data_IF_367622235827
#
_entry.id   IF_367622235827
#
_cell.length_a   1.000
_cell.length_b   1.000
_cell.length_c   1.000
_cell.angle_alpha   90.00
_cell.angle_beta   90.00
_cell.angle_gamma   90.00
#
_symmetry.space_group_name_H-M   'P 1'
#
loop_
_entity.id
_entity.type
_entity.pdbx_description
1 polymer ?
#
# COMPACT_ATOMS: atom_id res chain seq x y z
N UNK A 1 -48.48 -75.21 -17.93
CA UNK A 1 -49.78 -74.69 -19.10
C UNK A 1 -50.00 -72.85 -19.46
N UNK A 2 -49.56 -72.68 -20.33
CA UNK A 2 -49.00 -71.56 -21.06
C UNK A 2 -50.40 -70.68 -21.36
N UNK A 3 -51.02 -69.64 -20.67
CA UNK A 3 -51.70 -68.62 -21.65
C UNK A 3 -51.04 -67.38 -21.71
N UNK A 4 -51.07 -67.21 -23.75
CA UNK A 4 -50.89 -66.02 -23.83
C UNK A 4 -52.01 -64.82 -23.91
N UNK A 5 -51.79 -63.71 -23.44
CA UNK A 5 -52.73 -62.61 -23.45
C UNK A 5 -51.95 -61.67 -24.74
N UNK A 6 -52.36 -61.12 -25.53
CA UNK A 6 -52.38 -60.46 -26.80
C UNK A 6 -52.42 -59.28 -26.58
N UNK A 7 -52.09 -58.22 -26.59
CA UNK A 7 -51.79 -56.75 -26.00
C UNK A 7 -52.04 -56.09 -27.81
N UNK A 8 -52.84 -55.76 -27.86
CA UNK A 8 -53.55 -54.47 -29.15
C UNK A 8 -53.01 -53.34 -28.40
N UNK A 9 -51.96 -52.40 -29.37
CA UNK A 9 -51.55 -51.15 -29.65
C UNK A 9 -52.33 -50.26 -30.22
N UNK A 10 -53.08 -49.66 -29.77
CA UNK A 10 -53.75 -48.57 -30.48
C UNK A 10 -52.47 -46.95 -30.51
N UNK A 11 -52.11 -47.08 -31.86
CA UNK A 11 -51.40 -45.61 -32.43
C UNK A 11 -52.47 -44.80 -33.13
N UNK A 12 -52.61 -43.81 -31.50
CA UNK A 12 -52.87 -42.88 -31.95
C UNK A 12 -52.10 -41.38 -32.16
N UNK A 13 -52.53 -40.79 -33.76
CA UNK A 13 -51.82 -39.93 -34.38
C UNK A 13 -52.09 -38.77 -33.58
N UNK A 14 -51.02 -38.43 -32.44
CA UNK A 14 -51.21 -36.58 -32.35
C UNK A 14 -50.67 -35.92 -33.60
N UNK A 15 -50.68 -35.05 -34.22
CA UNK A 15 -50.56 -34.28 -34.70
C UNK A 15 -50.51 -33.33 -34.03
N UNK A 16 -48.90 -33.05 -33.71
CA UNK A 16 -48.26 -31.84 -33.30
C UNK A 16 -48.45 -30.71 -34.34
N UNK A 17 -48.79 -29.75 -34.08
CA UNK A 17 -48.93 -28.58 -34.85
C UNK A 17 -48.05 -27.32 -34.42
N UNK A 18 -46.69 -27.78 -34.88
CA UNK A 18 -45.48 -26.87 -34.05
C UNK A 18 -46.40 -25.01 -33.90
N UNK A 19 -46.74 -24.47 -33.32
CA UNK A 19 -46.79 -23.38 -33.11
C UNK A 19 -45.53 -22.61 -33.18
N UNK A 20 -44.46 -22.33 -33.87
CA UNK A 20 -43.40 -21.52 -34.39
C UNK A 20 -44.02 -19.87 -33.61
N UNK A 21 -43.83 -20.06 -32.29
CA UNK A 21 -43.51 -18.13 -31.33
C UNK A 21 -42.59 -17.73 -31.93
N UNK A 22 -42.87 -17.21 -33.53
CA UNK A 22 -41.18 -15.65 -33.60
C UNK A 22 -41.17 -15.25 -32.21
N UNK A 23 -40.60 -15.40 -31.51
CA UNK A 23 -40.00 -14.58 -30.60
C UNK A 23 -39.80 -13.50 -30.87
N UNK A 24 -40.79 -12.39 -31.26
CA UNK A 24 -40.70 -10.77 -32.00
C UNK A 24 -39.39 -10.10 -30.96
N UNK A 25 -38.52 -10.59 -30.48
CA UNK A 25 -37.06 -10.00 -29.97
C UNK A 25 -37.17 -8.61 -29.80
N UNK A 26 -37.80 -8.11 -28.79
CA UNK A 26 -38.25 -6.74 -28.46
C UNK A 26 -36.24 -6.15 -28.71
N UNK A 27 -36.48 -5.05 -29.54
CA UNK A 27 -35.31 -4.46 -29.59
C UNK A 27 -34.66 -3.86 -28.68
N UNK A 28 -33.72 -3.97 -28.04
CA UNK A 28 -33.18 -3.74 -26.08
C UNK A 28 -33.66 -2.19 -26.40
N UNK A 29 -34.21 -1.52 -25.28
CA UNK A 29 -34.86 -0.43 -25.24
C UNK A 29 -33.23 0.97 -25.43
N UNK A 30 -31.84 -0.10 -24.52
CA UNK A 30 -30.59 1.22 -24.64
C UNK A 30 -29.76 0.11 -25.20
N UNK A 31 -29.33 0.22 -26.50
CA UNK A 31 -28.25 -0.66 -26.46
C UNK A 31 -26.42 -0.51 -26.37
N UNK A 32 -26.22 -0.73 -25.31
CA UNK A 32 -24.77 -0.83 -24.68
C UNK A 32 -23.63 -1.51 -24.71
N UNK A 33 -22.58 -1.21 -25.14
CA UNK A 33 -21.39 -1.53 -25.50
C UNK A 33 -20.08 -1.52 -24.00
N UNK A 34 -19.83 -2.55 -24.02
CA UNK A 34 -18.33 -2.59 -22.76
C UNK A 34 -17.18 -2.54 -23.62
N UNK A 35 -16.56 -1.12 -23.49
CA UNK A 35 -15.31 -0.68 -24.24
C UNK A 35 -13.78 -1.67 -23.81
N UNK A 36 -13.32 -2.41 -24.12
CA UNK A 36 -12.69 -3.14 -24.41
C UNK A 36 -11.07 -2.82 -23.61
N UNK A 37 -10.72 -3.35 -22.09
CA UNK A 37 -10.10 -2.93 -20.98
C UNK A 37 -8.47 -2.69 -21.80
N UNK A 38 -7.66 -1.67 -21.52
CA UNK A 38 -6.60 -0.59 -22.27
C UNK A 38 -5.49 -0.63 -21.12
N UNK A 39 -4.69 -0.03 -21.49
CA UNK A 39 -3.36 0.58 -20.62
C UNK A 39 -3.50 -0.60 -19.45
N UNK A 40 -3.58 -1.60 -19.32
CA UNK A 40 -3.43 -2.45 -18.14
C UNK A 40 -2.32 -2.29 -17.60
N UNK A 41 -2.12 -2.18 -16.34
CA UNK A 41 -0.87 -1.87 -15.74
C UNK A 41 -1.19 -3.05 -14.27
N UNK A 42 -0.10 -2.91 -13.71
CA UNK A 42 -0.24 -3.06 -12.21
C UNK A 42 -1.48 -3.56 -10.92
N UNK A 43 -2.09 -2.24 -11.06
CA UNK A 43 -2.96 -1.94 -9.87
C UNK A 43 -4.15 -0.90 -10.85
N UNK A 44 -4.00 -0.43 -12.05
CA UNK A 44 -4.47 0.20 -12.91
C UNK A 44 -5.10 -0.28 -14.54
N UNK A 45 -6.49 -0.19 -15.09
CA UNK A 45 -6.59 -0.35 -16.22
C UNK A 45 -8.25 0.53 -16.70
N UNK A 46 -8.01 1.01 -18.19
CA UNK A 46 -8.59 1.71 -18.44
C UNK A 46 -9.59 0.78 -19.01
N UNK A 47 -10.87 1.24 -18.41
CA UNK A 47 -12.56 0.78 -19.18
C UNK A 47 -13.20 1.48 -19.34
N UNK A 48 -14.35 1.01 -20.47
CA UNK A 48 -15.42 1.91 -20.78
C UNK A 48 -16.80 1.52 -20.97
N UNK A 49 -17.71 2.26 -21.23
CA UNK A 49 -18.69 2.79 -21.65
C UNK A 49 -19.17 3.62 -22.67
N UNK A 50 -19.68 2.58 -23.92
CA UNK A 50 -20.39 3.78 -25.53
C UNK A 50 -21.59 2.89 -25.43
N UNK A 51 -22.63 3.93 -25.39
CA UNK A 51 -24.29 3.71 -25.75
C UNK A 51 -24.39 3.94 -27.32
N UNK A 52 -24.89 2.50 -27.96
CA UNK A 52 -24.76 2.20 -29.30
C UNK A 52 -26.28 3.36 -29.55
N UNK A 53 -27.41 2.95 -29.07
CA UNK A 53 -28.82 3.70 -29.39
C UNK A 53 -29.49 3.27 -27.48
N UNK A 54 -30.37 4.72 -27.97
CA UNK A 54 -30.97 4.56 -27.09
C UNK A 54 -33.04 5.09 -27.26
N UNK A 55 -33.87 4.77 -26.60
CA UNK A 55 -35.10 5.04 -26.84
C UNK A 55 -35.65 5.53 -25.62
N UNK A 56 -34.89 5.42 -24.74
CA UNK A 56 -35.37 6.00 -23.25
C UNK A 56 -33.92 7.03 -22.66
N UNK A 57 -34.34 8.26 -21.74
CA UNK A 57 -33.70 8.86 -21.34
C UNK A 57 -32.71 8.21 -20.20
N UNK A 58 -30.98 8.40 -20.41
CA UNK A 58 -30.11 7.69 -19.96
C UNK A 58 -29.95 8.46 -18.46
N UNK A 59 -30.22 7.82 -17.54
CA UNK A 59 -29.40 9.27 -16.86
C UNK A 59 -28.12 8.93 -15.66
N UNK A 60 -27.73 7.73 -16.07
CA UNK A 60 -25.94 7.46 -15.36
C UNK A 60 -25.78 6.32 -16.31
N UNK A 61 -24.47 6.68 -16.54
CA UNK A 61 -23.47 5.32 -17.45
C UNK A 61 -22.25 5.35 -16.05
N UNK A 62 -22.01 3.97 -16.42
CA UNK A 62 -20.83 3.29 -15.53
C UNK A 62 -19.81 2.20 -15.86
N UNK A 63 -18.94 1.83 -15.53
CA UNK A 63 -18.04 0.29 -15.46
C UNK A 63 -17.89 -0.18 -13.90
N UNK A 64 -18.53 -1.16 -13.77
CA UNK A 64 -18.26 -2.30 -12.69
C UNK A 64 -17.28 -3.49 -13.28
N UNK A 65 -16.77 -4.16 -12.06
CA UNK A 65 -15.62 -4.67 -11.61
C UNK A 65 -15.73 -5.39 -10.77
N UNK A 66 -15.22 -6.93 -10.91
CA UNK A 66 -15.14 -7.54 -9.46
C UNK A 66 -14.08 -8.98 -10.39
N UNK A 67 -13.82 -9.72 -9.40
CA UNK A 67 -13.82 -11.09 -9.64
C UNK A 67 -14.46 -12.43 -10.48
N UNK A 68 -16.18 -11.92 -9.89
CA UNK A 68 -17.28 -13.14 -10.11
C UNK A 68 -17.47 -12.58 -12.08
N UNK A 69 -18.00 -13.31 -12.52
CA UNK A 69 -18.61 -13.38 -13.97
C UNK A 69 -19.63 -12.08 -13.51
N UNK A 70 -19.68 -11.22 -15.05
CA UNK A 70 -20.81 -10.24 -14.89
C UNK A 70 -21.12 -9.77 -13.66
N UNK A 71 -20.45 -8.84 -13.35
CA UNK A 71 -20.50 -7.81 -12.24
C UNK A 71 -21.79 -6.87 -12.25
N UNK A 72 -22.28 -6.52 -10.97
CA UNK A 72 -22.91 -6.06 -11.29
C UNK A 72 -22.94 -4.33 -10.22
N UNK A 73 -23.49 -3.47 -10.14
CA UNK A 73 -23.36 -2.44 -9.38
C UNK A 73 -23.49 -2.43 -8.08
N UNK A 74 -23.42 -2.20 -6.50
CA UNK A 74 -24.07 -2.21 -5.44
C UNK A 74 -24.12 -4.09 -5.29
N UNK A 75 -23.06 -4.50 -6.08
CA UNK A 75 -22.96 -6.23 -5.41
C UNK A 75 -22.01 -6.23 -4.49
N UNK A 76 -21.93 -6.80 -3.33
CA UNK A 76 -20.99 -7.16 -2.03
C UNK A 76 -19.31 -7.83 -2.92
N UNK A 77 -19.49 -8.20 -4.08
CA UNK A 77 -18.08 -8.50 -4.50
C UNK A 77 -18.21 -7.52 -5.77
N UNK A 78 -18.72 -6.65 -6.18
CA UNK A 78 -18.40 -5.86 -7.39
C UNK A 78 -18.17 -4.45 -7.39
N UNK A 79 -16.98 -3.88 -7.59
CA UNK A 79 -16.93 -2.51 -7.65
C UNK A 79 -17.40 -1.78 -8.66
N UNK A 80 -17.81 -0.16 -8.78
CA UNK A 80 -18.77 0.85 -9.81
C UNK A 80 -18.08 1.82 -9.30
N UNK A 81 -17.48 2.27 -10.96
CA UNK A 81 -17.40 4.07 -11.28
C UNK A 81 -18.74 4.30 -11.93
N UNK A 82 -19.48 5.93 -11.80
CA UNK A 82 -20.70 5.96 -11.98
C UNK A 82 -20.37 7.35 -12.38
N UNK A 83 -20.73 8.26 -13.41
CA UNK A 83 -21.04 9.17 -14.23
C UNK A 83 -22.52 9.40 -14.72
N UNK A 84 -22.87 11.14 -14.55
CA UNK A 84 -23.98 11.56 -14.92
C UNK A 84 -23.87 11.20 -16.68
N UNK A 85 -25.14 10.66 -17.57
CA UNK A 85 -24.92 10.71 -18.86
C UNK A 85 -25.02 12.03 -19.50
N UNK A 86 -23.95 12.42 -20.60
CA UNK A 86 -24.19 13.56 -21.03
C UNK A 86 -24.30 13.68 -22.49
N UNK A 87 -24.52 12.71 -23.35
CA UNK A 87 -23.90 12.27 -24.44
C UNK A 87 -22.68 11.49 -25.04
N UNK A 88 -22.00 11.52 -24.06
CA UNK A 88 -20.77 10.90 -24.35
C UNK A 88 -20.47 9.81 -23.61
N UNK A 89 -19.54 8.94 -24.37
CA UNK A 89 -18.52 7.68 -24.04
C UNK A 89 -18.15 8.05 -22.60
N UNK A 90 -18.01 7.10 -21.62
CA UNK A 90 -17.61 7.08 -20.27
C UNK A 90 -16.05 6.44 -20.44
N UNK A 91 -15.17 7.14 -20.42
CA UNK A 91 -13.67 5.84 -20.89
C UNK A 91 -13.11 6.39 -18.97
N UNK A 92 -13.57 5.66 -17.83
CA UNK A 92 -12.81 5.88 -16.57
C UNK A 92 -11.16 5.28 -16.35
N UNK A 93 -10.39 5.54 -15.92
CA UNK A 93 -9.09 4.68 -15.53
C UNK A 93 -9.66 3.63 -13.95
N UNK A 94 -9.89 2.49 -13.19
CA UNK A 94 -10.21 2.12 -12.79
C UNK A 94 -8.66 1.71 -11.75
N UNK A 95 -8.69 1.80 -10.27
CA UNK A 95 -7.54 1.89 -9.62
C UNK A 95 -7.81 1.11 -8.53
N UNK A 96 -6.61 0.68 -7.66
CA UNK A 96 -6.15 -0.06 -6.44
C UNK A 96 -6.79 -1.45 -6.41
N UNK A 97 -6.67 -1.47 -8.12
CA UNK A 97 -6.93 -3.55 -8.19
C UNK A 97 -5.41 -4.28 -7.84
N UNK A 98 -5.47 -5.48 -7.51
CA UNK A 98 -4.63 -6.23 -6.84
C UNK A 98 -3.56 -6.40 -7.76
N UNK A 99 -2.24 -6.72 -8.37
CA UNK A 99 -1.19 -6.89 -9.29
C UNK A 99 -1.45 -8.61 -9.57
N UNK A 100 -1.57 -9.20 -10.70
CA UNK A 100 -1.44 -10.13 -11.36
C UNK A 100 -2.64 -10.80 -10.94
N UNK A 101 -3.54 -10.42 -10.64
CA UNK A 101 -4.67 -10.59 -10.56
C UNK A 101 -5.65 -10.60 -12.23
N UNK A 102 -6.44 -11.31 -12.74
CA UNK A 102 -7.74 -11.43 -13.42
C UNK A 102 -9.23 -11.05 -13.32
N UNK A 103 -9.79 -10.10 -13.44
CA UNK A 103 -10.99 -9.05 -13.21
C UNK A 103 -11.93 -8.73 -14.66
N UNK A 104 -13.23 -9.57 -14.00
CA UNK A 104 -14.13 -9.02 -14.99
C UNK A 104 -14.71 -7.81 -14.68
N UNK A 105 -15.19 -7.23 -16.01
CA UNK A 105 -15.58 -6.06 -16.20
C UNK A 105 -17.33 -5.32 -17.45
N UNK A 106 -17.89 -4.49 -16.88
CA UNK A 106 -18.94 -4.69 -17.45
C UNK A 106 -18.98 -3.49 -16.98
N UNK A 107 -19.84 -2.69 -18.59
CA UNK A 107 -20.63 -1.44 -18.91
C UNK A 107 -22.20 -1.61 -17.89
N UNK A 108 -22.62 -0.36 -18.32
CA UNK A 108 -23.99 -0.16 -17.71
C UNK A 108 -24.52 1.15 -17.75
N UNK A 109 -25.78 1.11 -18.30
CA UNK A 109 -26.78 2.60 -18.05
C UNK A 109 -27.52 2.15 -17.23
N UNK A 110 -28.46 3.10 -16.37
CA UNK A 110 -29.39 3.35 -15.34
C UNK A 110 -30.49 4.03 -16.40
N UNK A 111 -31.49 3.95 -16.65
CA UNK A 111 -33.19 4.55 -16.56
C UNK A 111 -33.62 5.10 -15.45
N UNK A 112 -34.44 5.60 -15.44
CA UNK A 112 -35.57 5.61 -14.49
C UNK A 112 -36.01 4.23 -14.18
N UNK A 113 -36.16 3.52 -14.97
CA UNK A 113 -36.89 1.93 -15.18
C UNK A 113 -35.68 1.03 -14.82
N UNK A 114 -34.67 1.12 -15.15
CA UNK A 114 -33.82 -0.15 -15.49
C UNK A 114 -32.27 -0.12 -15.64
N UNK A 115 -31.75 -0.93 -15.41
CA UNK A 115 -30.43 -1.05 -15.22
C UNK A 115 -29.86 -2.26 -16.75
N UNK A 116 -29.44 -1.65 -17.61
CA UNK A 116 -28.86 -1.82 -19.21
C UNK A 116 -27.52 -2.24 -18.80
N UNK A 117 -27.06 -3.42 -19.29
CA UNK A 117 -25.32 -3.92 -19.21
C UNK A 117 -24.95 -4.12 -20.65
N UNK A 118 -23.79 -3.78 -20.67
CA UNK A 118 -22.65 -4.16 -21.94
C UNK A 118 -22.66 -5.93 -21.33
N UNK A 119 -22.03 -6.76 -22.46
CA UNK A 119 -20.73 -7.47 -22.20
C UNK A 119 -20.07 -7.39 -21.31
N UNK A 120 -19.89 -8.56 -21.14
CA UNK A 120 -18.99 -9.07 -19.73
C UNK A 120 -17.33 -8.93 -20.74
N UNK A 121 -16.47 -8.81 -19.98
CA UNK A 121 -15.23 -8.99 -20.62
C UNK A 121 -13.86 -9.15 -19.35
N UNK A 122 -13.01 -9.00 -19.89
CA UNK A 122 -11.87 -10.08 -18.79
C UNK A 122 -10.60 -9.01 -19.39
N UNK A 123 -9.61 -8.75 -17.90
CA UNK A 123 -8.27 -8.54 -18.26
C UNK A 123 -7.45 -9.19 -17.00
N UNK A 124 -6.41 -9.06 -17.03
CA UNK A 124 -5.41 -9.60 -16.71
C UNK A 124 -4.18 -8.90 -16.07
N UNK A 125 -4.13 -8.02 -14.59
CA UNK A 125 -3.15 -7.12 -14.52
C UNK A 125 -1.86 -7.85 -14.57
N UNK A 126 -0.67 -6.93 -14.57
CA UNK A 126 0.21 -7.46 -14.53
C UNK A 126 1.75 -7.84 -13.06
N UNK A 127 1.80 -8.62 -13.36
CA UNK A 127 2.64 -9.13 -11.53
C UNK A 127 3.66 -8.40 -10.97
N UNK A 128 3.21 -8.24 -9.36
CA UNK A 128 3.84 -7.35 -9.12
C UNK A 128 5.63 -7.54 -9.23
N UNK A 129 6.93 -6.93 -9.17
CA UNK A 129 7.85 -7.50 -8.72
C UNK A 129 8.01 -7.95 -7.73
N UNK A 130 9.02 -9.09 -7.69
CA UNK A 130 9.41 -10.08 -6.74
C UNK A 130 10.15 -9.07 -5.56
N UNK A 131 9.67 -8.93 -4.44
CA UNK A 131 9.95 -8.48 -2.82
C UNK A 131 9.93 -6.86 -2.87
N UNK A 132 8.92 -6.66 -4.13
CA UNK A 132 8.71 -4.83 -4.01
C UNK A 132 7.17 -4.95 -3.03
N UNK A 133 7.04 -3.58 -2.51
CA UNK A 133 5.88 -2.99 -1.95
C UNK A 133 5.23 -2.01 -2.91
N UNK A 134 4.16 -1.67 -2.95
CA UNK A 134 3.35 -0.68 -3.85
C UNK A 134 2.79 0.34 -2.48
N UNK A 135 3.40 1.54 -3.22
CA UNK A 135 3.36 2.44 -2.44
C UNK A 135 2.70 3.57 -2.95
N UNK A 136 1.92 3.27 -4.27
CA UNK A 136 0.79 4.26 -4.78
C UNK A 136 0.43 3.51 -5.83
N UNK A 137 -0.20 3.57 -6.65
CA UNK A 137 -1.16 2.93 -7.90
C UNK A 137 0.44 2.65 -8.70
N UNK A 138 0.10 1.77 -9.64
CA UNK A 138 1.86 1.13 -10.06
C UNK A 138 3.00 1.77 -9.31
N UNK A 139 3.07 2.30 -8.34
CA UNK A 139 4.84 2.62 -7.55
C UNK A 139 5.28 1.56 -6.90
N UNK A 140 6.02 1.03 -7.16
CA UNK A 140 7.03 0.02 -6.26
C UNK A 140 7.68 0.42 -5.46
N UNK A 141 8.61 0.03 -4.57
CA UNK A 141 9.65 0.03 -3.56
C UNK A 141 10.37 -0.81 -3.32
N UNK A 142 11.43 -1.42 -3.27
CA UNK A 142 12.21 -2.01 -2.33
C UNK A 142 12.84 -0.83 -0.88
N UNK A 143 12.50 -2.04 0.09
CA UNK A 143 13.23 -1.51 1.66
C UNK A 143 14.28 -1.67 1.75
N UNK A 144 15.12 -0.90 2.26
CA UNK A 144 17.02 -1.05 2.72
C UNK A 144 16.17 -2.10 3.95
N UNK A 145 17.29 -3.02 4.06
CA UNK A 145 17.70 -4.00 5.09
C UNK A 145 17.50 -3.88 6.50
N UNK A 146 17.36 -2.65 7.19
CA UNK A 146 17.28 -2.52 8.52
C UNK A 146 17.32 -0.97 8.80
N UNK A 147 17.31 -0.52 10.00
CA UNK A 147 16.91 1.21 9.76
C UNK A 147 18.08 1.39 9.86
N UNK A 148 18.16 2.93 9.64
CA UNK A 148 19.21 3.84 9.00
C UNK A 148 20.23 4.15 10.16
N UNK A 149 21.57 4.15 10.33
CA UNK A 149 22.30 4.40 11.29
C UNK A 149 23.40 4.97 11.19
N UNK A 150 23.97 5.89 12.13
CA UNK A 150 24.89 6.86 12.13
C UNK A 150 25.99 6.87 12.83
N UNK A 151 27.22 7.24 12.20
CA UNK A 151 28.48 7.25 13.14
C UNK A 151 28.65 8.52 13.17
N UNK A 152 28.97 9.35 13.78
CA UNK A 152 29.41 10.90 14.13
C UNK A 152 30.70 11.31 13.52
N UNK A 153 31.76 10.39 14.80
CA UNK A 153 33.10 10.02 14.80
C UNK A 153 34.29 9.58 13.65
N UNK A 154 33.02 9.11 12.39
CA UNK A 154 33.85 8.80 11.13
C UNK A 154 33.26 9.36 9.90
N UNK A 155 31.45 10.29 10.00
CA UNK A 155 30.86 10.64 9.49
C UNK A 155 30.01 9.52 8.10
N UNK A 156 29.77 8.49 8.77
CA UNK A 156 29.73 7.04 7.92
C UNK A 156 28.08 6.88 8.34
N UNK A 157 27.58 6.49 7.25
CA UNK A 157 26.16 6.21 7.35
C UNK A 157 26.13 4.22 6.69
N UNK A 158 25.08 3.81 7.52
CA UNK A 158 25.06 2.57 7.19
C UNK A 158 23.53 1.52 7.68
N UNK A 159 23.20 0.93 6.97
CA UNK A 159 21.76 -0.09 7.63
C UNK A 159 22.17 -0.90 8.51
N UNK A 160 21.32 -0.88 9.66
CA UNK A 160 21.12 -1.81 10.42
C UNK A 160 21.31 -3.24 9.91
N UNK A 161 22.38 -4.21 10.82
CA UNK A 161 22.90 -5.31 10.27
C UNK A 161 21.18 -6.33 9.59
N UNK A 162 20.45 -6.50 10.53
CA UNK A 162 19.25 -7.33 10.94
C UNK A 162 18.43 -6.48 10.98
N UNK A 163 16.64 -6.23 10.68
CA UNK A 163 15.42 -5.56 10.59
C UNK A 163 15.56 -5.57 11.90
N UNK A 164 15.28 -6.52 12.73
CA UNK A 164 15.10 -6.18 14.28
C UNK A 164 16.23 -5.65 15.30
N UNK A 165 17.63 -5.48 14.51
CA UNK A 165 18.56 -4.18 15.77
C UNK A 165 18.02 -2.91 15.61
N UNK A 166 17.84 -2.20 16.96
CA UNK A 166 17.59 -1.05 17.30
C UNK A 166 18.69 -1.14 18.39
N UNK A 167 19.27 0.50 18.44
CA UNK A 167 20.38 0.58 19.11
C UNK A 167 19.52 1.24 20.34
N UNK A 168 18.96 1.73 20.64
CA UNK A 168 17.97 1.87 22.01
C UNK A 168 18.69 2.76 23.09
N UNK A 169 18.93 2.67 23.86
CA UNK A 169 19.55 3.67 25.19
C UNK A 169 20.19 4.66 24.46
N UNK A 170 21.31 3.87 23.90
CA UNK A 170 22.90 4.55 23.30
C UNK A 170 22.74 5.54 22.64
N UNK A 171 21.77 5.97 21.69
CA UNK A 171 20.85 7.35 21.18
C UNK A 171 20.67 8.28 22.11
N UNK A 172 21.00 8.56 23.58
CA UNK A 172 21.01 9.52 24.60
C UNK A 172 22.78 9.87 23.93
N UNK A 173 23.80 9.12 23.83
CA UNK A 173 25.19 9.63 23.60
C UNK A 173 25.18 10.34 22.67
N UNK A 174 24.63 11.44 22.17
CA UNK A 174 24.69 11.86 20.78
C UNK A 174 25.74 13.54 20.77
N UNK A 175 27.12 13.59 20.10
CA UNK A 175 28.13 14.44 19.58
C UNK A 175 28.55 14.63 18.57
N UNK A 176 29.38 15.12 17.79
CA UNK A 176 30.09 15.47 17.14
C UNK A 176 31.17 14.37 16.92
N UNK A 177 31.99 13.64 18.43
CA UNK A 177 33.42 12.91 18.16
C UNK A 177 32.44 11.79 18.78
N UNK A 178 31.39 10.91 19.04
CA UNK A 178 30.74 9.63 19.08
C UNK A 178 31.43 9.09 18.34
N UNK A 179 31.64 7.27 18.95
CA UNK A 179 31.96 6.72 17.96
C UNK A 179 31.17 5.10 18.20
N UNK A 180 30.52 5.42 18.37
CA UNK A 180 29.15 4.60 18.36
C UNK A 180 28.09 5.17 17.31
N UNK A 181 27.18 3.55 17.02
CA UNK A 181 26.23 4.37 16.18
C UNK A 181 24.87 4.55 16.65
N UNK A 182 23.98 5.98 16.48
CA UNK A 182 22.90 6.08 16.38
C UNK A 182 21.77 5.70 15.42
N UNK A 183 20.52 5.71 15.86
CA UNK A 183 19.57 5.08 14.83
C UNK A 183 18.39 6.34 15.35
N UNK A 184 17.94 7.14 15.68
CA UNK A 184 17.09 8.25 16.10
C UNK A 184 17.30 9.84 15.72
N UNK A 185 16.93 9.95 14.65
CA UNK A 185 17.09 11.55 14.07
C UNK A 185 15.94 12.49 14.19
N UNK A 186 16.32 13.80 14.32
CA UNK A 186 15.16 14.87 14.32
C UNK A 186 15.24 14.78 12.89
N UNK A 187 13.93 15.06 12.46
CA UNK A 187 13.45 15.27 10.85
C UNK A 187 14.07 16.20 10.03
N UNK A 188 14.59 15.60 9.11
CA UNK A 188 15.48 16.74 8.07
C UNK A 188 16.90 16.71 8.74
N UNK A 189 17.57 15.81 9.60
CA UNK A 189 18.96 16.16 10.25
C UNK A 189 19.62 15.23 8.87
N UNK A 190 19.73 14.82 7.67
CA UNK A 190 21.20 14.24 6.68
C UNK A 190 22.54 15.14 6.71
N UNK A 191 22.60 16.07 7.67
CA UNK A 191 23.98 16.95 7.64
C UNK A 191 23.88 17.90 6.13
N UNK A 192 22.66 18.36 5.67
CA UNK A 192 22.94 19.01 4.46
C UNK A 192 22.57 20.59 5.13
N UNK A 193 22.66 21.73 5.28
CA UNK A 193 22.45 22.63 5.91
C UNK A 193 21.45 23.58 4.73
N UNK A 194 20.54 23.86 4.63
CA UNK A 194 19.29 24.00 4.10
C UNK A 194 19.13 25.79 4.69
N UNK A 195 20.16 26.27 4.54
CA UNK A 195 20.61 28.20 5.07
C UNK A 195 19.26 28.43 6.04
N UNK A 196 18.73 27.88 6.83
CA UNK A 196 17.58 28.62 7.87
C UNK A 196 18.49 28.73 8.91
N UNK A 197 19.45 28.05 9.27
CA UNK A 197 20.11 28.70 10.68
C UNK A 197 19.71 27.53 11.88
N UNK A 198 19.24 26.35 11.32
CA UNK A 198 18.36 25.19 12.25
C UNK A 198 19.18 24.25 12.19
N UNK A 199 19.05 23.29 13.01
CA UNK A 199 19.33 21.96 13.29
C UNK A 199 19.54 21.03 12.11
N UNK A 200 20.77 20.56 11.24
CA UNK A 200 20.89 19.58 10.29
C UNK A 200 21.86 18.58 10.58
N UNK A 201 22.76 18.35 11.08
CA UNK A 201 23.55 17.59 11.77
C UNK A 201 23.05 16.39 12.15
N UNK A 202 22.80 15.13 12.42
CA UNK A 202 22.42 13.95 12.59
C UNK A 202 22.68 13.58 13.92
N UNK A 203 23.31 14.55 14.70
CA UNK A 203 23.51 14.48 16.28
C UNK A 203 23.02 15.87 16.67
N UNK A 204 22.34 16.80 16.36
CA UNK A 204 22.02 17.87 16.43
C UNK A 204 20.83 17.85 17.36
N UNK A 205 20.13 18.16 18.12
CA UNK A 205 19.15 18.06 19.26
C UNK A 205 18.90 19.32 19.71
N UNK A 206 17.72 19.99 19.99
CA UNK A 206 16.94 21.18 20.76
C UNK A 206 15.73 21.84 19.73
N UNK A 207 15.12 21.75 20.73
CA UNK A 207 13.42 22.24 21.38
C UNK A 207 13.34 23.53 20.34
N UNK A 208 15.14 24.47 20.35
CA UNK A 208 14.42 25.75 20.09
C UNK A 208 14.94 26.46 18.93
N UNK A 209 15.45 25.14 18.25
CA UNK A 209 15.93 25.55 16.44
C UNK A 209 14.88 24.84 15.33
N UNK A 210 14.87 24.92 14.38
CA UNK A 210 13.92 24.76 13.11
C UNK A 210 14.89 23.64 12.48
N UNK A 211 13.94 22.67 12.19
CA UNK A 211 14.82 21.10 11.58
C UNK A 211 14.29 20.77 10.34
N UNK A 212 14.92 20.58 9.47
CA UNK A 212 14.46 20.19 8.29
C UNK A 212 14.27 21.62 7.17
N UNK A 213 13.66 22.03 6.45
CA UNK A 213 13.17 22.94 5.43
C UNK A 213 12.85 23.79 6.16
N UNK A 214 13.14 25.34 5.55
CA UNK A 214 11.91 25.93 6.11
C UNK A 214 10.51 26.03 6.31
N UNK A 215 9.58 26.77 6.26
CA UNK A 215 8.32 27.00 6.23
C UNK A 215 7.31 25.94 5.45
N UNK A 216 6.66 25.24 5.96
CA UNK A 216 5.54 24.12 5.12
C UNK A 216 6.44 23.27 3.65
N UNK A 217 7.50 23.12 3.65
CA UNK A 217 8.46 21.66 2.74
C UNK A 217 8.57 20.95 3.08
N UNK A 218 8.12 19.60 2.66
CA UNK A 218 8.58 18.56 2.32
C UNK A 218 9.95 18.30 2.00
N UNK A 219 10.69 17.19 2.48
CA UNK A 219 11.81 16.75 2.72
C UNK A 219 11.79 16.24 0.24
N UNK A 220 11.60 17.30 -0.16
CA UNK A 220 11.97 17.30 -1.79
C UNK A 220 12.17 18.32 -2.34
N UNK A 221 12.05 18.15 -3.69
CA UNK A 221 12.43 19.48 -4.35
C UNK A 221 13.82 19.91 -4.52
N UNK A 222 13.73 21.01 -4.13
CA UNK A 222 14.82 22.19 -3.99
C UNK A 222 15.25 21.75 -2.22
N UNK A 223 14.95 20.82 -1.37
CA UNK A 223 15.01 20.34 -0.18
C UNK A 223 15.06 18.84 0.04
N UNK A 224 15.16 18.37 -1.15
CA UNK A 224 15.46 16.75 -1.34
C UNK A 224 17.25 16.49 -0.45
N UNK A 225 17.60 17.01 -0.66
CA UNK A 225 19.12 17.05 0.16
C UNK A 225 19.08 16.80 1.55
N UNK A 226 17.84 17.31 2.42
CA UNK A 226 17.47 17.25 4.17
C UNK A 226 17.11 15.82 3.94
N UNK A 227 17.01 15.02 3.17
CA UNK A 227 16.27 13.93 3.25
C UNK A 227 17.85 12.82 3.58
N UNK A 228 18.00 12.05 4.25
CA UNK A 228 18.83 11.19 4.26
C UNK A 228 19.73 10.12 3.22
N UNK A 229 18.56 9.80 3.05
CA UNK A 229 19.54 8.73 1.34
C UNK A 229 19.22 9.24 -0.02
N UNK A 230 18.77 10.80 -0.08
CA UNK A 230 18.98 11.28 -1.08
C UNK A 230 20.55 11.84 -1.02
N UNK A 231 20.78 12.25 0.35
CA UNK A 231 22.28 13.09 0.52
C UNK A 231 23.21 12.40 0.86
N UNK A 232 23.44 11.26 1.28
CA UNK A 232 24.59 10.68 2.07
C UNK A 232 24.15 9.24 1.26
N UNK A 233 25.69 8.73 0.62
CA UNK A 233 26.13 7.56 0.09
C UNK A 233 26.07 6.53 1.70
N UNK A 234 24.93 5.57 1.33
CA UNK A 234 24.65 4.44 2.52
C UNK A 234 25.64 3.39 2.42
N UNK A 235 27.10 2.70 3.08
CA UNK A 235 28.01 2.41 2.91
C UNK A 235 27.69 1.13 2.71
N UNK A 236 27.02 -0.16 3.08
CA UNK A 236 26.18 -1.41 3.15
C UNK A 236 25.14 -1.71 2.37
N UNK A 237 24.94 0.04 1.53
CA UNK A 237 23.19 0.68 1.07
C UNK A 237 23.88 0.78 -0.41
N UNK A 238 25.02 0.09 -1.20
CA UNK A 238 25.42 0.12 -2.46
C UNK A 238 26.32 1.63 -2.56
N UNK A 239 26.85 2.35 -1.59
CA UNK A 239 27.23 3.62 -1.18
C UNK A 239 27.48 4.71 -2.23
N UNK A 240 26.29 5.00 -2.75
CA UNK A 240 25.96 5.72 -3.49
C UNK A 240 24.63 6.65 -3.18
N UNK A 241 24.96 8.30 -3.47
CA UNK A 241 24.09 9.29 -2.30
C UNK A 241 22.81 9.56 -3.88
N UNK A 242 21.82 9.45 -3.65
CA UNK A 242 20.53 9.40 -3.98
C UNK A 242 19.88 8.06 -4.53
N UNK A 243 20.36 6.71 -3.90
CA UNK A 243 19.64 5.40 -4.36
C UNK A 243 19.04 5.39 -3.27
N UNK A 244 18.45 6.12 -2.18
CA UNK A 244 17.76 5.98 -0.99
C UNK A 244 17.03 6.80 -1.05
N UNK A 245 15.13 6.70 0.00
CA UNK A 245 14.80 7.98 -0.13
C UNK A 245 14.38 7.92 1.46
N UNK A 246 13.62 8.38 1.63
CA UNK A 246 12.23 8.00 2.67
C UNK A 246 11.06 8.19 2.07
N UNK A 247 10.01 7.64 2.48
CA UNK A 247 8.90 7.15 2.08
C UNK A 247 8.03 8.65 2.32
N UNK A 248 7.28 9.08 1.60
CA UNK A 248 6.03 10.06 1.64
C UNK A 248 4.88 9.88 2.79
N UNK A 249 4.25 10.62 3.60
CA UNK A 249 3.04 10.31 4.61
C UNK A 249 2.18 9.82 3.46
N UNK A 250 1.86 9.76 2.40
CA UNK A 250 1.13 9.18 1.27
C UNK A 250 1.28 7.81 0.98
N UNK A 251 2.79 7.86 0.66
CA UNK A 251 3.33 6.60 0.30
C UNK A 251 3.31 5.70 1.80
N UNK A 252 3.13 5.88 2.49
CA UNK A 252 3.19 5.05 3.88
C UNK A 252 1.42 4.88 4.55
N UNK A 253 0.72 5.68 4.36
CA UNK A 253 -0.69 5.40 4.20
C UNK A 253 -1.37 4.22 3.22
N UNK A 254 -0.76 4.69 1.98
CA UNK A 254 -1.24 3.78 0.83
C UNK A 254 -0.11 2.26 1.11
N UNK A 255 0.66 2.00 1.62
CA UNK A 255 1.41 0.60 2.23
C UNK A 255 0.35 0.52 3.21
N UNK A 256 0.20 0.79 3.88
CA UNK A 256 -0.47 0.82 5.59
C UNK A 256 -1.90 0.67 5.22
N UNK A 257 -2.82 0.96 4.26
CA UNK A 257 -3.81 0.89 4.52
C UNK A 257 -4.62 1.30 2.79
N UNK A 258 -4.13 1.55 1.97
CA UNK A 258 -4.60 1.42 0.55
C UNK A 258 -4.35 0.73 -0.09
N UNK A 259 -3.69 0.46 -0.25
CA UNK A 259 -3.64 -0.72 -1.34
C UNK A 259 -4.21 -2.24 -0.85
N UNK A 260 -4.35 -2.98 -2.25
CA UNK A 260 -5.54 -4.44 -1.84
C UNK A 260 -4.78 -5.12 -1.07
N UNK A 261 -5.84 -5.67 0.13
CA UNK A 261 -6.15 -6.03 0.74
C UNK A 261 -4.56 -5.68 1.97
N UNK A 262 -4.16 -4.87 2.40
CA UNK A 262 -3.45 -3.76 3.80
C UNK A 262 -3.46 -4.48 4.63
N UNK A 263 -4.48 -4.97 5.48
CA UNK A 263 -5.00 -5.61 6.36
C UNK A 263 -4.34 -6.71 6.51
N UNK A 264 -4.54 -7.48 5.82
CA UNK A 264 -3.71 -8.62 5.61
C UNK A 264 -2.35 -8.96 5.15
N UNK A 265 -1.90 -7.67 4.78
CA UNK A 265 -0.01 -7.54 4.71
C UNK A 265 0.32 -7.26 5.59
N UNK A 266 0.12 -6.61 6.92
CA UNK A 266 0.28 -6.10 7.69
C UNK A 266 0.00 -6.89 9.12
N UNK A 267 0.66 -7.61 10.13
CA UNK A 267 0.71 -7.44 11.40
C UNK A 267 1.56 -6.86 12.79
N UNK A 268 1.25 -6.79 13.99
CA UNK A 268 1.92 -7.41 15.22
C UNK A 268 2.56 -8.71 15.52
N UNK A 269 3.95 -8.26 15.51
CA UNK A 269 4.78 -9.54 16.35
C UNK A 269 5.85 -9.30 16.97
N UNK A 270 6.59 -10.42 17.79
CA UNK A 270 7.71 -10.40 18.20
C UNK A 270 8.19 -11.21 17.33
N UNK A 271 9.81 -10.70 17.27
CA UNK A 271 10.70 -11.21 16.67
C UNK A 271 12.11 -11.48 17.69
N UNK A 272 12.43 -12.81 18.38
CA UNK A 272 13.33 -12.98 19.16
C UNK A 272 13.49 -11.94 20.55
N UNK A 273 12.17 -12.17 20.98
CA UNK A 273 11.91 -10.73 21.85
C UNK A 273 11.74 -9.69 21.67
N UNK A 274 11.94 -9.13 20.51
CA UNK A 274 11.66 -7.81 19.92
C UNK A 274 10.48 -6.92 19.01
N UNK A 275 9.65 -6.35 19.78
CA UNK A 275 8.01 -6.18 19.57
C UNK A 275 8.06 -5.32 18.14
N UNK A 276 7.12 -5.51 17.28
CA UNK A 276 7.44 -4.88 15.63
C UNK A 276 6.33 -5.37 14.84
N UNK A 277 5.96 -4.87 13.30
CA UNK A 277 5.13 -4.69 12.87
C UNK A 277 6.23 -5.34 11.60
N UNK A 278 5.76 -6.49 10.88
CA UNK A 278 5.70 -7.19 9.83
C UNK A 278 4.90 -6.55 8.66
N UNK A 279 5.74 -6.36 7.70
CA UNK A 279 4.62 -5.81 6.32
C UNK A 279 5.27 -6.71 5.33
N UNK A 280 4.25 -7.28 4.25
CA UNK A 280 4.50 -7.85 3.42
C UNK A 280 4.87 -7.38 2.21
N UNK A 281 5.77 -8.29 0.99
CA UNK A 281 5.43 -7.50 0.09
C UNK A 281 4.32 -8.17 -1.05
N UNK A 282 3.98 -7.42 -2.26
CA UNK A 282 2.20 -7.47 -2.88
C UNK A 282 2.59 -9.16 -3.93
N UNK A 283 3.26 -9.48 -3.56
CA UNK A 283 3.66 -11.06 -4.48
C UNK A 283 3.99 -12.04 -3.65
N UNK A 284 3.65 -11.96 -2.31
CA UNK A 284 4.60 -12.68 -1.10
C UNK A 284 3.51 -13.95 -1.04
N UNK A 285 4.22 -15.17 -1.24
CA UNK A 285 4.20 -16.53 -0.27
C UNK A 285 3.90 -16.90 0.70
N UNK A 286 3.12 -17.25 1.87
CA UNK A 286 3.53 -17.21 2.85
C UNK A 286 4.24 -18.93 3.12
N UNK A 287 5.01 -18.93 4.50
CA UNK A 287 5.40 -20.04 4.62
C UNK A 287 4.69 -21.14 5.02
N UNK A 288 4.60 -22.05 5.17
CA UNK A 288 4.05 -23.44 5.29
C UNK A 288 4.03 -23.46 6.71
N UNK A 289 3.00 -23.59 7.50
CA UNK A 289 3.63 -24.07 8.91
C UNK A 289 3.20 -22.60 9.76
N UNK A 290 3.71 -22.06 9.04
CA UNK A 290 4.29 -20.46 10.41
C UNK A 290 2.62 -20.13 10.59
N UNK A 291 2.18 -19.81 11.31
CA UNK A 291 1.14 -19.09 12.33
C UNK A 291 0.98 -17.62 12.01
N UNK A 292 0.19 -17.00 11.88
CA UNK A 292 0.09 -15.59 11.78
C UNK A 292 -1.13 -15.19 12.20
N UNK A 293 -1.00 -14.10 13.02
CA UNK A 293 -2.63 -13.41 13.57
C UNK A 293 -2.79 -11.86 13.13
N UNK A 294 -3.28 -11.95 12.24
CA UNK A 294 -3.52 -9.87 12.36
C UNK A 294 -3.62 -8.89 13.39
N UNK A 295 -3.74 -9.28 14.65
CA UNK A 295 -4.11 -8.26 15.80
C UNK A 295 -2.70 -7.33 15.81
N UNK A 296 -3.21 -6.51 16.69
CA UNK A 296 -2.67 -4.99 17.48
C UNK A 296 -1.46 -5.16 18.19
N UNK A 297 -1.44 -6.60 18.76
CA UNK A 297 -0.75 -7.07 19.98
C UNK A 297 0.42 -7.82 19.26
N UNK A 298 1.25 -7.55 19.95
CA UNK A 298 3.00 -8.21 19.88
C UNK A 298 2.73 -9.72 20.47
N UNK A 299 2.39 -9.58 21.52
CA UNK A 299 2.25 -11.30 22.14
C UNK A 299 1.32 -12.54 21.51
N UNK A 300 0.75 -11.70 20.36
CA UNK A 300 -0.21 -12.61 19.93
C UNK A 300 0.20 -13.36 18.78
N UNK A 301 1.85 -13.08 18.41
CA UNK A 301 2.18 -14.05 17.37
C UNK A 301 3.91 -14.09 17.72
N UNK A 302 4.72 -14.65 18.02
CA UNK A 302 6.05 -14.57 18.60
C UNK A 302 6.65 -15.43 16.99
N UNK A 303 7.76 -15.05 17.06
CA UNK A 303 8.42 -15.99 16.46
C UNK A 303 10.14 -15.82 16.70
N UNK A 304 10.73 -17.37 16.16
CA UNK A 304 12.04 -17.30 16.98
C UNK A 304 12.79 -17.01 15.57
N UNK A 305 14.26 -16.32 15.75
CA UNK A 305 14.64 -15.92 14.58
C UNK A 305 14.92 -17.63 13.46
N UNK A 306 14.97 -18.93 13.48
CA UNK A 306 14.81 -19.56 11.92
C UNK A 306 13.42 -19.04 11.98
N UNK A 307 12.24 -18.74 12.24
CA UNK A 307 10.78 -18.41 11.82
C UNK A 307 11.17 -17.14 10.65
N UNK A 308 11.94 -16.03 11.19
CA UNK A 308 11.89 -14.68 10.80
C UNK A 308 12.79 -14.96 9.47
N UNK A 309 13.76 -15.95 9.61
CA UNK A 309 14.87 -16.39 8.29
C UNK A 309 13.71 -16.73 7.28
N UNK A 310 12.74 -17.60 7.28
CA UNK A 310 11.79 -17.97 6.36
C UNK A 310 10.52 -16.76 5.83
N UNK A 311 10.29 -15.83 6.90
CA UNK A 311 9.76 -14.89 6.84
C UNK A 311 10.24 -13.66 5.53
N UNK A 312 11.43 -13.22 6.36
CA UNK A 312 12.33 -12.45 5.72
C UNK A 312 12.84 -13.07 4.17
N UNK A 313 13.20 -14.48 3.96
CA UNK A 313 13.02 -14.89 2.68
C UNK A 313 11.94 -14.88 1.32
N UNK A 314 10.91 -14.09 1.88
CA UNK A 314 9.81 -13.73 1.11
C UNK A 314 9.40 -12.44 1.17
N UNK A 315 10.83 -11.67 0.96
CA UNK A 315 10.58 -10.58 1.39
C UNK A 315 10.38 -9.37 1.70
N UNK A 316 9.60 -9.96 3.39
CA UNK A 316 8.61 -9.36 4.47
C UNK A 316 10.40 -8.54 4.79
N UNK A 317 9.32 -6.95 5.32
CA UNK A 317 10.33 -6.30 5.89
C UNK A 317 9.68 -6.28 7.78
N UNK A 318 10.64 -6.21 8.79
CA UNK A 318 10.38 -5.76 10.04
C UNK A 318 10.92 -4.97 10.69
N UNK A 319 9.80 -3.84 11.25
CA UNK A 319 9.77 -2.79 11.66
C UNK A 319 9.82 -3.10 13.36
N UNK A 320 10.83 -2.48 13.92
CA UNK A 320 10.95 -2.58 15.25
C UNK A 320 10.42 -1.60 16.39
N UNK A 321 9.98 -1.88 17.22
CA UNK A 321 9.72 -0.95 18.81
C UNK A 321 10.84 0.08 18.66
N UNK A 322 11.45 1.08 18.33
CA UNK A 322 12.42 1.76 18.97
C UNK A 322 12.31 2.80 19.72
N UNK A 323 10.97 2.91 20.00
CA UNK A 323 10.65 4.17 20.94
C UNK A 323 11.20 5.75 20.31
N UNK A 324 11.37 6.78 21.28
CA UNK A 324 11.80 8.05 20.54
C UNK A 324 13.12 8.72 21.49
N UNK A 325 13.09 9.52 20.83
CA UNK A 325 14.57 10.18 21.93
C UNK A 325 14.07 11.45 21.80
N UNK A 326 13.86 12.27 22.96
CA UNK A 326 12.88 13.86 23.26
C UNK A 326 13.59 14.31 24.50
N UNK A 327 15.04 15.41 23.33
CA UNK A 327 16.24 15.77 23.56
C UNK A 327 17.55 15.24 24.30
N UNK A 328 17.58 14.97 25.63
CA UNK A 328 18.40 13.57 26.08
C UNK A 328 18.04 12.51 26.50
N UNK A 329 17.12 12.42 26.98
CA UNK A 329 15.97 11.40 27.33
C UNK A 329 15.89 10.30 25.60
N UNK A 330 16.03 9.34 26.23
CA UNK A 330 15.50 8.46 25.20
C UNK A 330 14.37 7.41 25.76
N UNK A 331 13.13 7.72 25.42
CA UNK A 331 12.25 7.08 25.83
C UNK A 331 12.05 5.66 24.55
N UNK A 332 12.77 4.65 25.56
CA UNK A 332 13.54 3.52 24.77
C UNK A 332 13.07 2.02 25.06
N UNK A 333 13.47 1.28 24.35
CA UNK A 333 12.93 -0.05 24.00
C UNK A 333 12.93 -1.38 24.74
N UNK A 334 13.29 -0.91 26.07
CA UNK A 334 12.78 -1.65 27.41
C UNK A 334 11.60 -1.63 28.03
N UNK A 335 10.87 -0.32 27.74
CA UNK A 335 9.49 -0.64 27.41
C UNK A 335 8.80 -0.13 26.35
N UNK A 336 8.94 -0.18 24.97
CA UNK A 336 8.93 -0.20 23.76
C UNK A 336 7.70 -0.95 23.30
N UNK A 337 6.78 0.08 23.22
CA UNK A 337 5.33 -0.91 23.28
C UNK A 337 4.70 0.43 21.54
N UNK A 338 5.40 0.86 21.00
CA UNK A 338 5.67 2.09 20.06
C UNK A 338 6.68 1.83 19.17
N UNK A 339 6.43 2.00 17.76
CA UNK A 339 7.57 2.50 16.69
C UNK A 339 7.16 3.48 15.97
N UNK A 340 8.18 4.80 15.98
CA UNK A 340 7.78 5.90 15.37
C UNK A 340 9.19 5.87 13.89
N UNK A 341 8.90 6.12 12.86
CA UNK A 341 9.23 6.51 11.88
C UNK A 341 9.26 7.34 10.92
N UNK A 342 9.88 8.11 11.11
CA UNK A 342 10.13 9.54 9.75
C UNK A 342 9.23 9.50 8.84
N UNK A 343 8.65 10.30 7.83
CA UNK A 343 8.64 10.49 6.45
C UNK A 343 9.06 11.83 6.15
N UNK A 344 9.23 11.77 4.92
CA UNK A 344 9.51 13.04 4.14
C UNK A 344 8.75 13.83 4.03
N UNK A 345 7.23 13.98 4.57
CA UNK A 345 6.46 15.00 4.74
C UNK A 345 5.93 15.62 5.73
N UNK A 346 6.28 17.50 5.52
CA UNK A 346 6.28 18.39 6.36
C UNK A 346 5.04 17.91 6.71
N UNK A 347 4.42 18.52 8.30
CA UNK A 347 3.11 18.45 8.99
C UNK A 347 2.55 19.45 9.21
N UNK A 348 2.87 20.62 10.07
CA UNK A 348 2.06 21.50 10.27
C UNK A 348 3.38 22.57 11.45
N UNK A 349 3.22 23.89 11.47
CA UNK A 349 3.75 24.64 12.37
C UNK A 349 2.62 24.54 13.56
N UNK A 350 2.97 24.39 14.87
CA UNK A 350 2.25 24.70 16.31
C UNK A 350 3.04 25.60 17.27
N UNK A 351 2.72 26.74 17.44
CA UNK A 351 3.66 27.78 17.71
C UNK A 351 4.88 28.37 17.45
N UNK A 352 5.65 27.66 18.26
CA UNK A 352 6.91 27.95 17.65
C UNK A 352 8.08 26.54 17.30
N UNK A 353 7.38 25.60 17.44
CA UNK A 353 7.74 24.40 16.77
C UNK A 353 6.97 23.78 15.54
N UNK A 354 7.79 22.89 14.79
CA UNK A 354 8.08 22.42 14.22
C UNK A 354 6.88 20.88 13.77
N UNK A 355 6.58 20.62 13.34
CA UNK A 355 5.75 19.24 13.71
C UNK A 355 6.14 18.54 11.77
N UNK A 356 6.67 17.46 11.71
CA UNK A 356 6.55 16.73 10.33
C UNK A 356 5.67 15.33 10.98
N UNK A 357 5.32 14.86 9.40
CA UNK A 357 4.88 13.47 9.70
C UNK A 357 5.80 12.13 10.21
N UNK A 358 5.19 11.64 10.54
CA UNK A 358 5.88 9.66 10.76
C UNK A 358 4.65 8.83 10.96
N UNK A 359 4.95 7.57 10.60
CA UNK A 359 4.53 6.76 10.63
C UNK A 359 4.60 5.37 11.91
N UNK A 360 3.65 5.91 12.94
CA UNK A 360 3.84 5.12 13.79
C UNK A 360 3.00 4.34 14.62
N UNK A 361 3.20 2.97 14.76
CA UNK A 361 2.67 1.95 15.62
C UNK A 361 2.86 1.85 16.95
N UNK A 362 1.68 0.96 17.64
CA UNK A 362 1.48 0.34 19.15
C UNK A 362 1.22 -0.67 19.74
N UNK A 363 1.49 -1.01 20.76
CA UNK A 363 0.29 -2.05 21.61
C UNK A 363 -1.29 -1.76 21.67
N UNK A 364 -1.87 -2.10 20.46
CA UNK A 364 -3.27 -2.33 20.77
C UNK A 364 -3.80 -1.33 19.52
N UNK A 365 -2.97 -0.36 19.17
CA UNK A 365 -3.48 0.52 18.46
C UNK A 365 -2.89 0.11 16.11
N UNK A 366 -3.18 0.78 15.51
CA UNK A 366 -3.30 0.06 14.05
C UNK A 366 -2.45 1.28 14.12
N UNK A 367 -1.64 0.91 12.78
CA UNK A 367 -0.30 1.73 12.47
C UNK A 367 -0.86 3.05 11.36
N UNK A 368 -0.37 3.98 11.77
CA UNK A 368 -0.81 4.83 11.32
C UNK A 368 -0.14 6.28 10.80
N UNK A 369 -0.26 6.81 10.04
CA UNK A 369 0.74 8.43 10.10
C UNK A 369 0.08 9.33 11.00
N UNK A 370 0.83 10.09 12.02
CA UNK A 370 0.63 11.20 12.92
C UNK A 370 1.74 12.43 12.41
N UNK A 371 1.33 13.42 13.51
CA UNK A 371 2.63 14.59 13.25
C UNK A 371 3.18 14.41 14.68
N UNK A 372 4.29 14.43 14.43
CA UNK A 372 5.25 14.73 16.13
C UNK A 372 6.43 15.83 15.76
N UNK A 373 7.05 16.19 16.83
CA UNK A 373 8.08 17.37 16.78
C UNK A 373 9.15 17.31 16.07
N UNK A 374 9.09 17.74 15.32
CA UNK A 374 10.43 17.94 14.37
C UNK A 374 12.17 17.20 14.81
N UNK A 375 12.00 18.06 16.13
CA UNK A 375 13.20 17.71 16.90
C UNK A 375 13.16 16.18 17.47
N UNK A 376 12.18 15.67 17.51
CA UNK A 376 12.51 14.38 18.23
C UNK A 376 13.19 13.37 17.69
N UNK A 377 13.85 12.82 18.16
CA UNK A 377 14.49 11.91 17.34
C UNK A 377 14.25 10.26 17.17
N UNK A 378 13.28 9.92 16.01
CA UNK A 378 12.56 8.68 15.57
C UNK A 378 13.73 8.28 14.68
N UNK A 379 13.35 6.63 14.49
CA UNK A 379 14.03 5.72 13.25
C UNK A 379 13.59 6.46 12.12
N UNK A 380 14.35 5.85 11.10
CA UNK A 380 14.12 6.43 9.58
C UNK A 380 14.84 4.96 9.12
N UNK A 381 13.53 4.36 8.12
CA UNK A 381 13.30 3.52 7.01
C UNK A 381 13.39 4.14 6.13
N UNK A 382 14.47 3.44 5.17
CA UNK A 382 14.38 4.50 3.25
C UNK A 382 14.10 3.06 2.72
N UNK A 383 13.78 3.90 1.43
CA UNK A 383 13.33 2.75 0.24
C UNK A 383 14.32 3.17 -1.15
N UNK A 384 14.23 2.37 -2.12
CA UNK A 384 14.75 2.56 -3.37
C UNK A 384 13.71 1.70 -4.58
N UNK A 385 13.21 3.54 -5.25
CA UNK A 385 12.40 3.56 -6.22
C UNK A 385 12.76 1.76 -7.38
N UNK A 386 11.55 1.18 -7.75
CA UNK A 386 12.04 0.02 -8.75
C UNK A 386 11.50 0.91 -9.70
N UNK A 387 12.58 0.39 -10.92
CA UNK A 387 12.54 1.12 -12.01
C UNK A 387 11.92 0.17 -13.05
N UNK A 388 11.54 -0.16 -13.81
CA UNK A 388 11.34 -0.64 -15.18
C UNK A 388 11.60 -0.59 -16.39
#
# INVERSE_FOLDING_TARGET
MKVFTKLFAFCTLFCLTAFSIAATGATPVVKITTVSPSKIEYTTAKCGVKIESTTEEIQKIGVCWGFEISPVPDHNYSNALVSDYNGVSYMPTIKNLEPGKTYHVRAFATTKNTTYYGADSTFTLKEAPENAFLVANNKFVYFSPGNLQYQASTNTWRFALHQYDCIGMKNERISETYDGWIDMFGWGTSGFDCGNGGCYKPYDFSSKYIYGPSDDQNLADEYRNCDWGVYNPISNGGNQAGQWRTLTKDEWDYLMNGRSNASRKRFHCCIDGKNGVIILPDNHQWPDGLAINFSNFYNKTIYELEDWEEIESIGAIFLPTTGYRSQNDVNGPTVASSGYYWTSSFGRILGNSKLAYLMGFGLGTKAECSTFHAFSGCSVRLVKDVTF
#
